data_IF_111993063972
#
_entry.id   IF_111993063972
#
_cell.length_a   1.000
_cell.length_b   1.000
_cell.length_c   1.000
_cell.angle_alpha   90.00
_cell.angle_beta   90.00
_cell.angle_gamma   90.00
#
_symmetry.space_group_name_H-M   'P 1'
#
loop_
_entity.id
_entity.type
_entity.pdbx_description
1 polymer ?
#
# COMPACT_ATOMS: atom_id res chain seq x y z
N UNK A 1 -23.57 -14.83 -8.27
CA UNK A 1 -22.94 -15.59 -9.92
C UNK A 1 -22.33 -15.23 -10.24
N UNK A 2 -20.89 -14.43 -10.29
CA UNK A 2 -20.52 -13.67 -11.07
C UNK A 2 -18.85 -13.50 -11.23
N UNK A 3 -18.65 -15.12 -11.04
CA UNK A 3 -16.81 -15.18 -10.76
C UNK A 3 -16.81 -15.77 -12.16
N UNK A 4 -17.49 -16.45 -13.78
CA UNK A 4 -16.96 -17.26 -14.16
C UNK A 4 -16.51 -16.91 -15.28
N UNK A 5 -15.78 -14.92 -15.46
CA UNK A 5 -15.33 -14.83 -15.98
C UNK A 5 -14.15 -13.14 -15.94
N UNK A 6 -13.31 -13.37 -15.56
CA UNK A 6 -12.13 -12.45 -14.88
C UNK A 6 -11.71 -11.92 -15.97
N UNK A 7 -12.56 -10.30 -16.41
CA UNK A 7 -12.22 -9.89 -17.67
C UNK A 7 -10.94 -9.26 -17.70
N UNK A 8 -9.78 -9.55 -18.30
CA UNK A 8 -8.64 -8.79 -18.55
C UNK A 8 -8.48 -7.51 -18.68
N UNK A 9 -9.65 -7.18 -19.42
CA UNK A 9 -9.46 -5.53 -19.65
C UNK A 9 -9.92 -4.46 -18.42
N UNK A 10 -10.39 -4.98 -16.90
CA UNK A 10 -10.81 -4.42 -16.59
C UNK A 10 -8.84 -3.91 -16.16
N UNK A 11 -9.42 -3.03 -14.78
CA UNK A 11 -8.34 -2.46 -13.93
C UNK A 11 -7.74 -3.40 -12.86
N UNK A 12 -6.63 -3.10 -12.53
CA UNK A 12 -6.32 -3.89 -11.48
C UNK A 12 -6.78 -3.41 -9.85
N UNK A 13 -6.69 -2.19 -10.22
CA UNK A 13 -7.24 -1.13 -8.36
C UNK A 13 -8.23 -1.95 -8.25
N UNK A 14 -9.49 -1.44 -9.70
CA UNK A 14 -10.76 -2.29 -9.25
C UNK A 14 -11.80 -3.74 -8.92
N UNK A 15 -10.40 -4.84 -8.60
CA UNK A 15 -10.50 -5.68 -8.16
C UNK A 15 -10.70 -5.87 -6.56
N UNK A 16 -9.38 -5.08 -6.24
CA UNK A 16 -9.27 -4.91 -4.89
C UNK A 16 -10.44 -4.18 -4.30
N UNK A 17 -10.84 -2.91 -4.78
CA UNK A 17 -11.88 -2.33 -4.97
C UNK A 17 -13.45 -3.01 -4.66
N UNK A 18 -13.58 -4.09 -5.66
CA UNK A 18 -14.59 -5.00 -5.35
C UNK A 18 -14.45 -5.96 -3.55
N UNK A 19 -13.21 -6.48 -3.35
CA UNK A 19 -12.75 -6.89 -2.52
C UNK A 19 -11.38 -7.13 -1.84
N UNK A 20 -10.88 -7.10 -0.85
CA UNK A 20 -9.90 -7.10 -0.56
C UNK A 20 -9.03 -8.51 -0.60
N UNK A 21 -9.58 -9.79 -0.80
CA UNK A 21 -9.46 -11.16 -1.11
C UNK A 21 -8.84 -11.14 -2.18
N UNK A 22 -8.60 -10.09 -3.34
CA UNK A 22 -7.93 -10.10 -4.36
C UNK A 22 -6.25 -9.94 -4.05
N UNK A 23 -6.09 -8.96 -2.93
CA UNK A 23 -4.70 -8.58 -3.21
C UNK A 23 -3.70 -9.36 -2.80
N UNK A 24 -3.64 -10.66 -1.87
CA UNK A 24 -2.78 -11.58 -2.05
C UNK A 24 -2.44 -12.01 -3.20
N UNK A 25 -3.78 -12.26 -4.40
CA UNK A 25 -3.11 -12.67 -5.73
C UNK A 25 -2.20 -11.76 -6.53
N UNK A 26 -2.44 -10.53 -6.43
CA UNK A 26 -1.46 -9.74 -6.89
C UNK A 26 -0.13 -9.20 -6.71
N UNK A 27 -0.15 -9.40 -5.64
CA UNK A 27 1.29 -9.84 -4.46
C UNK A 27 2.02 -10.75 -5.26
N UNK A 28 1.75 -12.41 -5.09
CA UNK A 28 1.91 -13.52 -5.55
C UNK A 28 2.89 -13.24 -7.00
N UNK A 29 2.14 -12.60 -7.95
CA UNK A 29 2.41 -12.31 -9.42
C UNK A 29 2.94 -10.96 -9.56
N UNK A 30 3.67 -10.10 -8.04
CA UNK A 30 4.37 -8.90 -8.23
C UNK A 30 3.25 -7.72 -9.37
N UNK A 31 2.57 -8.12 -9.07
CA UNK A 31 1.28 -6.95 -9.64
C UNK A 31 1.03 -5.98 -9.06
N UNK A 32 1.02 -5.20 -9.54
CA UNK A 32 1.04 -3.49 -8.42
C UNK A 32 -0.35 -3.38 -8.41
N UNK A 33 -0.90 -3.10 -7.66
CA UNK A 33 -2.52 -2.68 -7.35
C UNK A 33 -2.88 -1.28 -6.69
N UNK A 34 -1.75 -0.85 -5.74
CA UNK A 34 -2.06 0.51 -5.22
C UNK A 34 -1.32 1.77 -5.90
N UNK A 35 -0.51 1.69 -6.79
CA UNK A 35 -0.13 2.78 -7.23
C UNK A 35 -0.10 2.27 -9.45
N UNK A 36 -0.11 1.58 -9.29
CA UNK A 36 -0.06 1.80 -10.86
C UNK A 36 -1.46 0.76 -11.08
N UNK A 37 -2.36 0.86 -10.15
CA UNK A 37 -3.92 0.17 -10.84
C UNK A 37 -4.78 0.13 -11.49
N UNK A 38 -4.43 1.50 -12.23
CA UNK A 38 -4.96 2.22 -13.04
C UNK A 38 -4.88 1.62 -14.28
N UNK A 39 -4.24 0.95 -14.84
CA UNK A 39 -3.96 -0.26 -16.08
C UNK A 39 -4.78 -1.20 -15.85
N UNK A 40 -5.09 -2.05 -17.17
CA UNK A 40 -5.64 -2.96 -17.05
C UNK A 40 -5.26 -4.63 -16.85
N UNK A 41 -5.74 -5.33 -16.21
CA UNK A 41 -5.47 -6.79 -16.01
C UNK A 41 -4.12 -7.05 -17.21
N UNK A 42 -4.64 -7.16 -17.99
CA UNK A 42 -3.57 -7.55 -19.35
C UNK A 42 -2.40 -6.79 -19.54
N UNK A 43 -2.61 -5.53 -19.38
CA UNK A 43 -1.06 -4.24 -19.10
C UNK A 43 -0.13 -4.94 -18.01
N UNK A 44 -0.82 -5.13 -16.81
CA UNK A 44 0.04 -5.51 -15.92
C UNK A 44 0.82 -6.53 -15.69
N UNK A 45 0.01 -7.59 -16.31
CA UNK A 45 0.98 -9.38 -16.51
C UNK A 45 1.76 -8.83 -17.42
N UNK A 46 1.45 -7.99 -18.77
CA UNK A 46 2.50 -7.89 -19.61
C UNK A 46 4.32 -7.13 -19.20
N UNK A 47 3.58 -6.47 -17.63
CA UNK A 47 4.68 -5.50 -17.11
C UNK A 47 5.53 -6.21 -16.31
N UNK A 48 5.23 -7.71 -16.13
CA UNK A 48 5.64 -8.03 -14.59
C UNK A 48 6.29 -9.11 -15.24
N UNK A 49 6.14 -9.59 -16.89
CA UNK A 49 5.96 -11.31 -17.42
C UNK A 49 5.54 -12.16 -17.35
N UNK A 50 4.52 -12.31 -16.00
CA UNK A 50 3.29 -12.66 -15.65
C UNK A 50 2.28 -13.68 -16.87
N UNK A 51 2.15 -14.98 -16.80
CA UNK A 51 0.42 -15.59 -17.59
C UNK A 51 -0.35 -15.38 -17.30
N UNK A 52 -0.90 -14.08 -18.03
CA UNK A 52 -2.14 -13.88 -17.36
C UNK A 52 -3.78 -14.94 -17.41
N UNK A 53 -3.14 -16.24 -18.29
CA UNK A 53 -4.10 -17.35 -18.01
C UNK A 53 -4.12 -17.94 -15.99
N UNK A 54 -2.59 -17.86 -15.71
CA UNK A 54 -2.19 -18.56 -14.75
C UNK A 54 -2.99 -17.31 -13.40
N UNK A 55 -3.00 -16.03 -13.66
CA UNK A 55 -3.25 -15.20 -12.73
C UNK A 55 -4.57 -15.16 -12.64
N UNK A 56 -5.42 -15.18 -13.93
CA UNK A 56 -7.33 -15.33 -13.88
C UNK A 56 -7.31 -16.40 -13.14
N UNK A 57 -6.42 -17.71 -13.33
CA UNK A 57 -6.90 -18.96 -13.02
C UNK A 57 -6.96 -18.79 -10.85
N UNK A 58 -6.15 -18.17 -10.82
CA UNK A 58 -5.33 -18.05 -9.31
C UNK A 58 -6.78 -16.87 -8.86
N UNK A 59 -6.95 -15.83 -9.37
CA UNK A 59 -7.86 -14.83 -8.90
C UNK A 59 -9.24 -15.44 -9.32
N UNK A 60 -9.54 -16.50 -9.87
CA UNK A 60 -11.32 -17.90 -9.82
C UNK A 60 -10.96 -18.51 -8.28
N UNK A 61 -10.36 -18.70 -8.00
CA UNK A 61 -9.77 -19.03 -6.89
C UNK A 61 -10.03 -18.71 -5.14
N UNK A 62 -10.32 -17.44 -5.38
CA UNK A 62 -10.53 -16.36 -4.61
C UNK A 62 -11.83 -16.46 -3.86
N UNK A 63 -11.98 -16.72 -2.71
CA UNK A 63 -13.23 -16.84 -2.16
C UNK A 63 -13.70 -15.36 -1.45
N UNK A 64 -14.74 -14.79 -1.76
CA UNK A 64 -14.99 -13.38 -1.17
C UNK A 64 -16.15 -13.97 -0.77
N UNK A 65 -15.89 -13.29 0.86
CA UNK A 65 -17.10 -13.52 1.99
C UNK A 65 -17.20 -12.59 2.24
N UNK A 66 -18.40 -12.80 2.68
CA UNK A 66 -19.15 -11.12 3.91
C UNK A 66 -18.53 -10.58 4.42
N UNK A 67 -17.61 -11.38 5.01
CA UNK A 67 -16.55 -10.99 5.66
C UNK A 67 -15.13 -10.03 5.08
N UNK A 68 -14.87 -9.89 4.41
CA UNK A 68 -14.13 -9.12 3.45
C UNK A 68 -14.57 -7.79 3.29
N UNK A 69 -13.93 -7.14 4.14
CA UNK A 69 -13.46 -5.51 4.17
C UNK A 69 -13.91 -5.15 2.31
N UNK A 70 -15.38 -4.29 2.33
CA UNK A 70 -16.05 -4.18 0.87
C UNK A 70 -15.41 -2.37 1.34
N UNK A 71 -15.23 -2.00 0.36
CA UNK A 71 -14.86 -0.28 -0.02
C UNK A 71 -15.98 0.83 0.22
N UNK A 72 -17.33 -0.27 0.45
CA UNK A 72 -18.45 0.71 0.81
C UNK A 72 -18.71 1.74 1.88
N UNK A 73 -17.77 2.81 1.91
CA UNK A 73 -17.46 3.79 3.05
C UNK A 73 -18.63 4.53 2.62
N UNK A 74 -19.10 5.19 3.98
CA UNK A 74 -20.65 5.98 4.44
C UNK A 74 -20.68 7.11 3.67
N UNK A 75 -18.76 7.55 3.99
CA UNK A 75 -18.06 9.29 3.96
C UNK A 75 -16.75 8.68 3.86
N UNK A 76 -15.79 10.45 3.33
CA UNK A 76 -14.35 10.55 3.18
C UNK A 76 -14.16 10.10 4.93
N UNK A 77 -14.68 10.84 5.39
CA UNK A 77 -14.58 11.12 7.30
C UNK A 77 -14.03 9.35 7.99
N UNK A 78 -15.27 8.82 7.53
CA UNK A 78 -15.27 7.36 8.13
C UNK A 78 -14.20 6.41 7.39
N UNK A 79 -14.00 6.69 5.93
CA UNK A 79 -12.62 6.69 5.05
C UNK A 79 -10.77 6.47 6.00
N UNK A 80 -11.25 7.97 6.06
CA UNK A 80 -10.05 8.63 7.08
C UNK A 80 -9.95 7.92 8.50
N UNK A 81 -10.63 7.79 9.26
CA UNK A 81 -10.81 7.49 10.26
C UNK A 81 -10.45 6.14 10.27
N UNK A 82 -10.60 5.56 9.40
CA UNK A 82 -10.31 3.89 8.57
C UNK A 82 -9.02 3.47 8.63
N UNK A 83 -8.08 4.55 8.00
CA UNK A 83 -6.69 4.84 7.47
C UNK A 83 -6.23 4.85 8.75
N UNK A 84 -6.28 5.72 9.44
CA UNK A 84 -5.72 5.93 10.54
C UNK A 84 -5.19 5.27 11.78
N UNK A 85 -7.04 4.57 12.06
CA UNK A 85 -6.73 3.32 13.46
C UNK A 85 -6.25 2.14 12.84
N UNK A 86 -6.77 1.88 11.36
CA UNK A 86 -6.29 0.70 11.27
C UNK A 86 -4.62 0.71 10.82
N UNK A 87 -4.03 1.48 9.89
CA UNK A 87 -3.14 1.86 9.61
C UNK A 87 -1.62 2.88 9.91
N UNK A 88 -2.15 4.22 10.27
CA UNK A 88 -1.28 4.78 10.73
C UNK A 88 -1.22 4.54 12.20
N UNK A 89 -2.11 4.14 13.31
CA UNK A 89 -1.85 4.06 14.57
C UNK A 89 -1.12 2.74 14.46
N UNK A 90 -0.67 1.67 13.54
CA UNK A 90 -0.24 0.13 13.84
C UNK A 90 1.30 0.75 12.89
N UNK A 91 1.64 1.57 11.76
CA UNK A 91 2.69 2.24 11.54
C UNK A 91 3.67 3.21 12.65
N UNK A 92 2.77 3.79 13.78
CA UNK A 92 3.80 3.93 14.52
C UNK A 92 3.80 3.20 15.42
N UNK A 93 3.50 2.39 16.23
CA UNK A 93 3.99 0.93 16.93
C UNK A 93 5.14 0.51 16.20
N UNK A 94 5.11 -0.07 14.89
CA UNK A 94 5.18 -0.62 14.30
C UNK A 94 6.89 -0.60 13.86
N UNK A 95 7.12 0.72 13.24
CA UNK A 95 8.09 1.09 12.62
C UNK A 95 9.41 1.42 14.19
N UNK A 96 9.28 1.87 15.09
CA UNK A 96 10.61 2.26 15.67
C UNK A 96 11.10 1.25 16.30
N UNK A 97 9.86 -0.58 16.70
CA UNK A 97 10.05 -1.58 17.03
C UNK A 97 10.34 -2.87 16.32
N UNK A 98 10.43 -2.42 14.83
CA UNK A 98 10.98 -3.02 13.49
C UNK A 98 12.30 -2.40 13.57
N UNK A 99 13.08 -1.04 13.55
CA UNK A 99 14.04 -0.54 13.12
C UNK A 99 15.19 -0.98 14.28
N UNK A 100 14.71 -1.16 15.37
CA UNK A 100 15.13 -1.69 16.57
C UNK A 100 15.51 -3.18 16.61
N UNK A 101 14.68 -4.14 15.60
CA UNK A 101 15.00 -5.24 15.63
C UNK A 101 15.55 -5.74 14.17
N UNK A 102 15.63 -4.75 12.87
CA UNK A 102 16.53 -4.73 11.91
C UNK A 102 18.43 -4.06 12.38
N UNK A 103 18.06 -3.12 12.99
CA UNK A 103 19.53 -2.99 13.51
C UNK A 103 20.48 -4.31 14.42
N UNK A 104 19.47 -4.88 15.15
CA UNK A 104 19.96 -5.65 16.19
C UNK A 104 20.00 -7.09 15.21
N UNK A 105 19.60 -7.28 13.94
CA UNK A 105 19.84 -8.29 12.78
C UNK A 105 21.18 -7.88 12.47
N UNK A 106 20.83 -6.85 11.79
CA UNK A 106 22.44 -6.67 10.87
C UNK A 106 23.57 -6.45 12.15
N UNK A 107 23.64 -6.17 12.89
CA UNK A 107 24.74 -6.28 13.74
C UNK A 107 25.00 -7.43 14.13
N UNK A 108 24.41 -8.49 14.36
CA UNK A 108 24.64 -9.88 14.38
C UNK A 108 24.89 -10.52 13.49
N UNK A 109 24.18 -10.37 12.12
CA UNK A 109 24.67 -11.25 10.96
C UNK A 109 25.41 -10.83 9.84
N UNK A 110 25.83 -9.34 9.31
CA UNK A 110 26.19 -8.84 8.61
C UNK A 110 27.31 -9.23 8.25
N UNK A 111 28.34 -9.63 8.73
CA UNK A 111 29.28 -10.51 8.57
C UNK A 111 29.06 -11.79 7.70
N UNK A 112 27.90 -12.69 7.83
CA UNK A 112 27.26 -13.33 7.14
C UNK A 112 27.14 -13.58 6.29
N UNK A 113 25.81 -12.93 6.41
CA UNK A 113 24.81 -11.08 5.53
C UNK A 113 25.15 -10.20 5.22
N UNK A 114 25.92 -9.83 4.51
CA UNK A 114 26.33 -8.69 4.05
C UNK A 114 25.06 -8.10 3.63
N UNK A 115 24.10 -8.25 2.57
CA UNK A 115 23.17 -7.26 2.35
C UNK A 115 22.17 -7.31 3.46
N UNK A 116 22.69 -7.33 4.92
CA UNK A 116 21.59 -6.63 5.92
C UNK A 116 22.07 -5.54 6.50
N UNK A 117 23.34 -4.93 6.06
CA UNK A 117 23.50 -3.53 6.28
C UNK A 117 22.74 -2.46 5.12
N UNK A 118 22.23 -3.20 3.65
CA UNK A 118 21.72 -2.53 2.72
C UNK A 118 20.07 -2.66 3.20
N UNK A 119 19.79 -3.86 3.66
CA UNK A 119 17.72 -4.01 4.62
C UNK A 119 18.03 -2.62 5.27
N UNK A 120 18.96 -2.54 6.49
CA UNK A 120 18.69 -1.50 7.76
C UNK A 120 19.00 0.05 7.13
N UNK A 121 19.51 0.54 6.52
CA UNK A 121 19.95 1.55 5.20
C UNK A 121 18.27 1.87 4.86
N UNK A 122 17.99 0.85 4.35
CA UNK A 122 16.46 1.06 3.08
C UNK A 122 15.56 1.46 4.22
N UNK A 123 15.83 0.30 5.53
CA UNK A 123 14.36 0.27 6.25
C UNK A 123 14.36 1.65 7.18
N UNK A 124 15.39 1.73 7.56
CA UNK A 124 15.57 3.47 8.25
C UNK A 124 15.15 4.77 7.34
N UNK A 125 15.22 4.63 6.01
CA UNK A 125 15.04 5.57 5.45
C UNK A 125 13.50 5.49 5.25
N UNK A 126 12.69 4.77 4.94
CA UNK A 126 11.42 4.23 4.90
C UNK A 126 10.51 4.35 6.23
N UNK A 127 11.24 3.96 7.15
CA UNK A 127 10.67 4.73 8.66
C UNK A 127 10.38 6.14 8.71
N UNK A 128 11.12 6.47 8.59
CA UNK A 128 11.17 8.06 8.09
C UNK A 128 10.91 8.80 7.96
N UNK A 129 10.57 8.61 6.12
CA UNK A 129 9.75 8.73 5.77
C UNK A 129 8.48 8.70 5.65
N UNK A 130 7.87 7.34 6.24
CA UNK A 130 6.46 6.73 6.40
C UNK A 130 5.79 7.71 7.58
N UNK A 131 7.12 8.10 8.84
CA UNK A 131 6.90 8.81 9.90
C UNK A 131 5.97 10.15 9.50
N UNK A 132 6.46 10.90 8.49
CA UNK A 132 6.44 12.07 8.17
C UNK A 132 5.50 12.35 7.00
N UNK A 133 5.46 11.52 5.99
CA UNK A 133 4.13 11.26 5.53
C UNK A 133 2.87 10.70 6.29
N UNK A 134 2.41 9.87 7.00
CA UNK A 134 1.38 10.00 7.65
C UNK A 134 0.99 11.21 8.45
N UNK A 135 1.73 11.87 8.96
CA UNK A 135 1.67 13.10 9.65
C UNK A 135 1.09 14.48 8.84
N UNK A 136 1.39 14.02 8.11
CA UNK A 136 1.19 15.37 6.82
C UNK A 136 -0.32 14.92 5.86
N UNK A 137 -0.88 13.78 6.28
CA UNK A 137 -1.98 13.60 5.46
C UNK A 137 -2.74 14.28 6.81
N UNK A 138 -2.81 13.32 8.12
CA UNK A 138 -3.88 13.73 9.28
C UNK A 138 -3.61 15.18 9.65
N UNK A 139 -2.52 15.58 9.46
CA UNK A 139 -2.32 17.13 9.36
C UNK A 139 -3.32 18.23 8.01
N UNK A 140 -2.87 17.80 6.85
CA UNK A 140 -3.08 18.97 5.55
C UNK A 140 -4.41 18.22 4.99
N UNK A 141 -4.11 16.79 4.51
CA UNK A 141 -5.03 16.41 3.75
C UNK A 141 -6.64 16.17 4.11
N UNK A 142 -6.58 14.75 5.38
CA UNK A 142 -7.72 14.18 5.92
C UNK A 142 -9.22 15.29 6.89
N UNK A 143 -7.91 16.79 7.43
CA UNK A 143 -9.46 17.70 7.92
C UNK A 143 -9.98 18.62 6.53
N UNK A 144 -9.48 18.36 5.56
CA UNK A 144 -10.08 18.91 3.80
C UNK A 144 -10.67 17.54 3.64
N UNK A 145 -10.89 16.66 3.98
CA UNK A 145 -12.12 15.01 3.40
C UNK A 145 -13.12 15.61 4.31
N UNK A 146 -12.78 16.17 5.66
CA UNK A 146 -13.76 16.08 6.30
C UNK A 146 -14.53 17.03 6.27
N UNK A 147 -14.51 18.57 5.57
CA UNK A 147 -14.96 19.14 5.37
C UNK A 147 -16.09 19.32 3.91
N UNK A 148 -15.43 18.77 3.36
CA UNK A 148 -16.00 18.35 2.20
C UNK A 148 -17.55 17.42 2.47
N UNK A 149 -17.03 16.26 3.44
CA UNK A 149 -18.23 15.52 4.08
C UNK A 149 -19.38 16.27 4.50
N UNK A 150 -18.62 17.12 5.62
CA UNK A 150 -19.66 18.37 5.63
C UNK A 150 -20.67 19.06 5.30
N UNK A 151 -19.95 19.54 4.32
CA UNK A 151 -20.51 19.76 3.03
C UNK A 151 -20.01 21.70 3.02
N UNK A 152 -19.19 21.40 3.15
CA UNK A 152 -18.40 23.03 3.37
C UNK A 152 -17.94 23.21 2.05
N UNK A 153 -17.61 24.32 1.75
CA UNK A 153 -17.35 25.07 0.40
C UNK A 153 -16.12 25.01 0.57
N UNK A 154 -15.05 24.61 -0.21
CA UNK A 154 -13.11 24.98 -0.62
C UNK A 154 -13.15 26.12 -1.24
N UNK A 155 -12.34 26.79 -0.63
CA UNK A 155 -12.01 28.09 -0.90
C UNK A 155 -10.68 27.65 -2.30
N UNK A 156 -10.91 28.25 -3.46
CA UNK A 156 -9.91 28.32 -4.75
C UNK A 156 -8.59 27.94 -4.36
N UNK A 157 -8.22 28.51 -2.88
CA UNK A 157 -6.47 28.52 -2.73
C UNK A 157 -6.56 26.76 -1.71
N UNK A 158 -7.21 26.70 -1.07
CA UNK A 158 -7.70 25.28 -0.80
C UNK A 158 -7.28 24.26 -1.81
N UNK A 159 -8.43 24.06 -2.74
CA UNK A 159 -8.07 23.32 -3.95
C UNK A 159 -6.99 23.00 -4.57
N UNK A 160 -6.44 24.26 -4.74
CA UNK A 160 -5.27 24.57 -5.20
C UNK A 160 -3.61 23.51 -4.37
N UNK A 161 -4.02 23.69 -2.92
CA UNK A 161 -3.03 23.47 -2.11
C UNK A 161 -3.20 21.59 -1.97
N UNK A 162 -4.77 21.43 -1.91
CA UNK A 162 -5.11 19.76 -1.94
C UNK A 162 -4.46 19.37 -3.62
N UNK A 163 -4.68 20.02 -4.68
CA UNK A 163 -4.29 18.84 -5.80
C UNK A 163 -2.62 18.77 -6.15
N UNK A 164 -2.30 19.57 -5.12
CA UNK A 164 -0.36 20.15 -5.20
C UNK A 164 -0.09 18.50 -4.12
N UNK A 165 -0.95 18.47 -3.18
CA UNK A 165 -0.42 17.55 -1.76
C UNK A 165 -0.84 16.44 -2.33
N UNK A 166 -1.96 16.31 -3.63
CA UNK A 166 -2.52 14.87 -3.42
C UNK A 166 -1.34 14.34 -4.45
N UNK A 167 -0.70 15.24 -5.39
CA UNK A 167 0.22 14.96 -6.42
C UNK A 167 1.75 14.55 -5.34
N UNK A 168 1.73 15.25 -4.39
CA UNK A 168 3.21 14.86 -3.75
C UNK A 168 3.12 13.58 -2.62
N UNK A 169 1.53 12.75 -1.97
CA UNK A 169 1.75 12.13 -1.76
C UNK A 169 1.77 10.86 -2.43
N UNK A 170 0.91 11.21 -4.03
CA UNK A 170 1.44 9.91 -5.18
C UNK A 170 2.64 9.66 -4.96
N UNK A 171 3.50 10.82 -5.54
CA UNK A 171 4.97 10.93 -5.66
C UNK A 171 5.53 10.11 -4.33
N UNK A 172 5.16 10.15 -3.47
CA UNK A 172 6.18 9.88 -1.82
C UNK A 172 5.67 8.41 -2.04
N UNK A 173 3.97 7.61 -2.00
CA UNK A 173 3.57 6.51 -2.55
C UNK A 173 4.77 5.92 -3.13
N UNK A 174 4.54 6.11 -4.38
CA UNK A 174 5.73 5.56 -5.77
C UNK A 174 7.41 5.59 -4.99
N UNK A 175 7.65 6.48 -4.07
CA UNK A 175 9.01 5.82 -3.46
C UNK A 175 9.09 5.40 -2.04
N UNK A 176 8.16 5.26 -1.85
CA UNK A 176 7.27 4.14 -0.64
C UNK A 176 7.81 2.58 -1.23
N UNK A 177 7.17 2.24 -2.55
CA UNK A 177 6.96 1.48 -3.01
C UNK A 177 8.17 0.56 -3.84
N UNK A 178 9.16 1.61 -3.92
CA UNK A 178 10.31 1.65 -4.55
C UNK A 178 11.21 1.22 -3.62
N UNK A 179 11.17 1.83 -2.36
CA UNK A 179 12.05 1.22 -0.93
C UNK A 179 11.63 -0.53 -0.58
N UNK A 180 10.45 -0.86 -0.81
CA UNK A 180 9.43 -2.11 -0.22
C UNK A 180 10.09 -2.79 -1.08
N UNK A 181 10.17 -2.58 -2.47
CA UNK A 181 10.72 -3.74 -3.56
C UNK A 181 11.81 -4.04 -3.02
N UNK A 182 12.88 -2.95 -3.11
CA UNK A 182 14.10 -2.90 -2.75
C UNK A 182 14.73 -3.79 -1.58
N UNK A 183 13.43 -3.82 -0.23
CA UNK A 183 13.55 -4.68 1.00
C UNK A 183 13.33 -6.08 0.59
N UNK A 184 12.14 -5.78 -0.26
CA UNK A 184 11.93 -7.94 -1.08
C UNK A 184 13.35 -8.27 -1.77
N UNK A 185 14.14 -7.88 -2.52
CA UNK A 185 14.88 -8.11 -3.15
C UNK A 185 16.33 -8.38 -2.49
N UNK A 186 16.07 -7.25 -1.44
CA UNK A 186 17.75 -7.77 -0.75
C UNK A 186 17.41 -9.07 0.49
N UNK A 187 16.11 -9.46 0.59
CA UNK A 187 15.68 -10.22 1.42
C UNK A 187 15.17 -12.03 0.62
N UNK A 188 15.12 -11.91 -0.75
CA UNK A 188 15.04 -12.77 -1.12
C UNK A 188 13.44 -12.85 -1.34
N UNK A 189 12.56 -12.13 -1.19
CA UNK A 189 11.30 -12.57 -1.09
C UNK A 189 10.90 -12.86 0.37
N UNK A 190 11.56 -12.09 1.23
CA UNK A 190 11.84 -12.24 2.56
C UNK A 190 11.95 -13.56 3.35
N UNK A 191 12.61 -14.48 2.42
CA UNK A 191 13.07 -15.56 2.43
C UNK A 191 13.83 -16.32 3.66
N UNK A 192 13.59 -16.97 4.64
CA UNK A 192 14.10 -17.65 5.59
C UNK A 192 15.65 -18.31 5.60
N UNK A 193 16.80 -17.84 5.81
CA UNK A 193 17.85 -18.64 5.40
C UNK A 193 17.92 -19.82 7.03
N UNK A 194 18.93 -20.51 6.88
CA UNK A 194 18.78 -21.74 7.44
C UNK A 194 19.46 -21.71 8.62
N UNK A 195 20.77 -20.48 8.62
CA UNK A 195 21.00 -19.55 9.79
C UNK A 195 20.35 -19.00 10.65
N UNK A 196 18.87 -18.07 10.36
CA UNK A 196 17.96 -17.11 10.78
C UNK A 196 17.72 -17.75 12.32
N UNK A 197 18.38 -17.00 13.04
CA UNK A 197 17.89 -16.81 14.71
C UNK A 197 16.67 -16.23 14.77
N UNK A 198 15.82 -16.48 15.86
CA UNK A 198 14.10 -16.19 15.86
C UNK A 198 14.41 -15.09 15.66
N UNK A 199 15.02 -13.88 16.26
CA UNK A 199 15.16 -12.54 15.86
C UNK A 199 14.92 -12.09 14.20
N UNK A 200 15.97 -12.93 13.75
CA UNK A 200 16.20 -12.96 12.10
C UNK A 200 14.92 -12.95 11.46
N UNK A 201 14.43 -14.25 11.89
CA UNK A 201 12.75 -14.54 10.98
C UNK A 201 12.01 -13.68 11.50
N UNK A 202 11.56 -13.52 12.77
CA UNK A 202 10.79 -12.46 13.20
C UNK A 202 10.62 -10.74 12.56
N UNK A 203 12.07 -10.72 11.93
CA UNK A 203 12.31 -9.18 11.26
C UNK A 203 11.47 -9.53 9.50
N UNK A 204 11.94 -10.73 9.48
CA UNK A 204 11.98 -11.14 8.12
C UNK A 204 9.71 -11.08 7.82
N UNK A 205 9.40 -11.23 8.86
CA UNK A 205 8.29 -12.36 8.75
C UNK A 205 7.32 -10.45 9.03
N UNK A 206 8.02 -9.82 9.82
CA UNK A 206 7.21 -8.22 10.52
C UNK A 206 7.44 -7.38 9.10
N UNK A 207 8.76 -7.52 8.32
CA UNK A 207 8.79 -6.68 6.85
C UNK A 207 7.67 -7.04 6.30
N UNK A 208 7.59 -8.36 5.86
CA UNK A 208 6.80 -8.88 4.57
C UNK A 208 4.80 -8.68 5.43
N UNK A 209 4.79 -8.58 6.55
CA UNK A 209 4.20 -7.99 6.83
C UNK A 209 3.55 -6.51 6.73
N UNK A 210 4.71 -5.33 6.90
CA UNK A 210 4.58 -4.18 6.84
C UNK A 210 4.12 -3.91 5.30
N UNK A 211 4.68 -4.34 4.69
CA UNK A 211 4.41 -4.24 3.23
C UNK A 211 3.22 -4.59 2.23
N UNK A 212 2.79 -5.62 3.49
CA UNK A 212 1.39 -5.86 2.65
C UNK A 212 0.44 -4.69 3.14
N UNK A 213 0.71 -4.68 4.29
CA UNK A 213 -0.57 -3.14 4.85
C UNK A 213 -0.25 -2.31 4.44
N UNK A 214 0.98 -1.63 4.20
CA UNK A 214 1.61 -0.35 2.98
C UNK A 214 0.64 -0.55 2.25
N UNK A 215 0.50 -1.35 1.03
CA UNK A 215 0.32 -1.61 -0.11
C UNK A 215 -1.45 -1.85 -0.49
N UNK A 216 -2.17 -2.33 0.90
CA UNK A 216 -3.52 -2.24 1.29
C UNK A 216 -3.84 -0.84 2.06
N UNK A 217 -2.89 -0.11 2.48
CA UNK A 217 -2.98 1.84 3.01
C UNK A 217 -3.17 2.11 1.52
N UNK A 218 -2.23 2.38 0.89
CA UNK A 218 -1.56 2.99 0.05
C UNK A 218 -2.68 2.86 -1.31
N UNK A 219 -3.42 1.91 -1.41
CA UNK A 219 -4.19 1.79 -2.07
C UNK A 219 -5.42 1.87 -1.68
N UNK A 220 -6.14 2.20 -0.70
CA UNK A 220 -7.42 3.07 -0.36
C UNK A 220 -7.38 4.30 -0.16
N UNK A 221 -5.76 5.37 -0.63
CA UNK A 221 -5.72 6.50 -0.61
C UNK A 221 -5.83 6.59 -2.34
N UNK A 222 -4.98 5.84 -2.80
CA UNK A 222 -4.71 6.67 -4.24
C UNK A 222 -5.98 5.84 -5.39
N UNK A 223 -6.85 4.80 -5.00
CA UNK A 223 -7.68 4.46 -5.69
C UNK A 223 -9.11 4.74 -5.33
N UNK A 224 -9.29 5.79 -3.67
CA UNK A 224 -10.49 5.13 -2.88
C UNK A 224 -10.80 6.77 -2.93
N UNK A 225 -9.58 7.23 -1.79
CA UNK A 225 -9.49 8.47 -0.78
C UNK A 225 -9.56 9.65 -2.06
N UNK A 226 -8.20 9.86 -3.14
CA UNK A 226 -8.00 10.51 -3.26
C UNK A 226 -8.93 11.39 -4.32
N UNK A 227 -9.18 10.14 -5.14
CA UNK A 227 -10.36 10.28 -6.55
C UNK A 227 -11.56 10.84 -6.18
N UNK A 228 -11.82 10.26 -5.13
CA UNK A 228 -13.06 10.16 -4.15
C UNK A 228 -12.80 12.29 -4.16
N UNK A 229 -12.38 12.82 -3.21
CA UNK A 229 -11.84 14.03 -2.69
C UNK A 229 -11.80 14.91 -4.31
N UNK A 230 -10.58 14.48 -5.16
CA UNK A 230 -10.60 15.41 -6.37
C UNK A 230 -12.03 15.06 -7.42
N UNK A 231 -13.13 14.54 -7.00
CA UNK A 231 -14.44 14.60 -7.68
C UNK A 231 -15.32 15.58 -7.70
N UNK A 232 -14.95 15.85 -6.11
CA UNK A 232 -15.67 17.51 -5.71
C UNK A 232 -15.49 18.90 -5.92
N UNK A 233 -13.89 18.74 -6.78
CA UNK A 233 -13.77 20.33 -7.74
C UNK A 233 -13.32 20.07 -9.07
N UNK A 234 -13.09 18.53 -9.75
CA UNK A 234 -12.84 18.18 -10.93
C UNK A 234 -13.85 18.40 -11.94
N UNK A 235 -15.40 18.80 -11.10
CA UNK A 235 -16.43 18.46 -12.31
C UNK A 235 -16.99 19.83 -13.41
N UNK A 236 -15.81 20.79 -13.31
CA UNK A 236 -16.22 22.52 -13.63
C UNK A 236 -14.79 22.16 -14.56
N UNK A 237 -14.58 21.32 -15.70
CA UNK A 237 -13.56 21.59 -16.37
C UNK A 237 -14.11 20.93 -17.83
#
# INVERSE_FOLDING_TARGET
MMTDTIDPSRQVSSFVEESLAFAPVFEEFGIDYCCGGDVSLAAACEAVDADIDDVRAELRTVQVTETDESFDWESLSELTDHIVSTHHDRLREELPALEALVHKVANVHSQDHPELEAVEREFVALAEEMQTHIQEEEDDLFPIARKIDAGESLTGDEIRTLEREIEGFEDDHEATAQRLDRLSELTDDYAVPESACASYRSMLDRLAELERDTHLHVHKENNVLFPAVASTFGADT
#
